data_IF_220029598701
#
_entry.id   IF_220029598701
#
_cell.length_a   1.000
_cell.length_b   1.000
_cell.length_c   1.000
_cell.angle_alpha   90.00
_cell.angle_beta   90.00
_cell.angle_gamma   90.00
#
_symmetry.space_group_name_H-M   'P 1'
#
loop_
_entity.id
_entity.type
_entity.pdbx_description
1 polymer ?
#
# COMPACT_ATOMS: atom_id res chain seq x y z
N UNK A 1 6.53 -28.39 7.60
CA UNK A 1 5.42 -27.03 7.32
C UNK A 1 4.92 -26.97 6.22
N UNK A 2 4.15 -27.28 5.40
CA UNK A 2 3.12 -27.39 4.98
C UNK A 2 1.80 -27.44 5.58
N UNK A 3 1.68 -28.99 6.99
CA UNK A 3 0.29 -28.60 7.65
C UNK A 3 0.65 -27.23 8.69
N UNK A 4 1.65 -27.04 9.19
CA UNK A 4 2.03 -26.14 10.06
C UNK A 4 1.32 -24.71 9.38
N UNK A 5 1.86 -24.42 8.01
CA UNK A 5 1.74 -23.58 6.86
C UNK A 5 -0.23 -22.94 7.49
N UNK A 6 -0.58 -24.25 7.00
CA UNK A 6 -1.96 -24.33 6.28
C UNK A 6 -2.78 -24.18 8.09
N UNK A 7 -2.32 -24.54 9.16
CA UNK A 7 -2.96 -24.47 10.84
C UNK A 7 -2.61 -22.72 11.22
N UNK A 8 -1.58 -22.60 11.04
CA UNK A 8 -1.35 -21.31 11.41
C UNK A 8 -1.65 -20.02 10.82
N UNK A 9 -2.26 -20.04 9.18
CA UNK A 9 -3.06 -19.13 8.86
C UNK A 9 -3.97 -19.42 8.84
N UNK A 10 -4.59 -20.70 8.75
CA UNK A 10 -5.93 -20.35 9.68
C UNK A 10 -6.00 -19.94 10.88
N UNK A 11 -5.36 -20.13 12.01
CA UNK A 11 -6.08 -20.05 13.39
C UNK A 11 -5.43 -18.57 13.78
N UNK A 12 -3.99 -17.55 12.50
CA UNK A 12 -3.75 -16.28 13.27
C UNK A 12 -4.31 -15.12 12.26
N UNK A 13 -4.04 -14.14 12.50
CA UNK A 13 -3.97 -12.93 11.80
C UNK A 13 -3.03 -13.14 10.73
N UNK A 14 -3.10 -12.13 10.08
CA UNK A 14 -1.58 -12.04 9.34
C UNK A 14 -0.64 -11.64 9.64
N UNK A 15 -0.44 -10.98 10.58
CA UNK A 15 0.56 -9.73 11.04
C UNK A 15 0.99 -11.12 11.78
N UNK A 16 0.60 -11.74 12.57
CA UNK A 16 0.96 -12.92 13.75
C UNK A 16 1.39 -13.73 12.56
N UNK A 17 1.48 -14.06 11.71
CA UNK A 17 1.48 -15.48 10.81
C UNK A 17 3.02 -14.97 9.91
N UNK A 18 2.99 -14.03 9.53
CA UNK A 18 3.97 -13.16 8.66
C UNK A 18 5.06 -13.28 9.69
N UNK A 19 5.17 -12.60 11.13
CA UNK A 19 6.02 -12.87 12.16
C UNK A 19 6.16 -13.99 12.57
N UNK A 20 5.08 -15.33 12.27
CA UNK A 20 5.84 -16.49 12.82
C UNK A 20 6.88 -17.46 11.36
N UNK A 21 6.24 -16.73 10.41
CA UNK A 21 7.19 -17.06 9.24
C UNK A 21 8.65 -16.77 9.39
N UNK A 22 9.03 -15.41 9.79
CA UNK A 22 9.82 -14.87 9.85
C UNK A 22 10.87 -15.49 11.09
N UNK A 23 9.88 -16.03 11.81
CA UNK A 23 10.70 -16.52 13.39
C UNK A 23 11.00 -18.09 12.86
N UNK A 24 10.20 -18.91 11.82
CA UNK A 24 10.46 -20.25 11.62
C UNK A 24 12.07 -20.49 10.67
N UNK A 25 11.98 -19.17 9.84
CA UNK A 25 13.36 -18.99 8.85
C UNK A 25 14.39 -18.80 9.63
N UNK A 26 14.23 -18.27 10.90
CA UNK A 26 15.62 -17.99 11.32
C UNK A 26 15.84 -19.09 12.44
N UNK A 27 14.95 -19.87 13.08
CA UNK A 27 15.37 -20.87 13.45
C UNK A 27 15.99 -22.14 12.23
N UNK A 28 15.41 -22.07 11.29
CA UNK A 28 16.04 -23.05 10.50
C UNK A 28 17.39 -22.30 10.30
N UNK A 29 17.66 -21.10 9.70
CA UNK A 29 18.71 -20.82 9.75
C UNK A 29 20.08 -21.05 10.77
N UNK A 30 19.76 -20.85 11.95
CA UNK A 30 20.46 -21.17 13.22
C UNK A 30 20.70 -22.61 13.24
N UNK A 31 20.03 -23.84 13.19
CA UNK A 31 19.84 -24.97 12.70
C UNK A 31 20.61 -25.35 12.40
N UNK A 32 21.12 -24.77 10.82
CA UNK A 32 22.41 -25.16 9.64
C UNK A 32 23.58 -24.43 10.27
N UNK A 33 23.34 -23.33 10.61
CA UNK A 33 24.94 -22.96 10.80
C UNK A 33 25.34 -23.95 12.29
N UNK A 34 25.19 -24.67 13.08
CA UNK A 34 25.11 -25.03 14.07
C UNK A 34 25.89 -26.65 14.14
N UNK A 35 24.14 -27.11 13.04
CA UNK A 35 24.49 -28.96 12.97
C UNK A 35 24.65 -29.56 11.28
N UNK A 36 25.03 -28.48 10.23
CA UNK A 36 24.90 -28.97 9.09
C UNK A 36 25.94 -28.34 8.20
N UNK A 37 26.59 -29.82 7.41
CA UNK A 37 26.92 -28.77 5.79
C UNK A 37 26.54 -27.72 5.38
N UNK A 38 27.37 -26.54 4.96
CA UNK A 38 27.40 -25.46 4.41
C UNK A 38 26.47 -25.53 3.24
N UNK A 39 26.42 -26.91 2.38
CA UNK A 39 25.99 -26.79 0.97
C UNK A 39 24.36 -27.53 1.31
N UNK A 40 23.73 -27.36 2.82
CA UNK A 40 22.29 -27.88 2.69
C UNK A 40 21.60 -26.43 2.91
N UNK A 41 22.35 -25.57 4.12
CA UNK A 41 22.08 -24.29 4.30
C UNK A 41 20.84 -24.13 2.93
N UNK A 42 21.59 -23.65 1.89
CA UNK A 42 20.53 -22.91 0.63
C UNK A 42 19.22 -23.76 0.43
N UNK A 43 19.36 -25.08 -0.15
CA UNK A 43 18.21 -25.90 -0.52
C UNK A 43 17.08 -26.06 0.83
N UNK A 44 17.44 -26.24 2.38
CA UNK A 44 16.02 -26.10 3.58
C UNK A 44 15.63 -24.97 3.81
N UNK A 45 16.42 -24.05 3.64
CA UNK A 45 16.18 -22.48 3.90
C UNK A 45 14.66 -22.19 2.54
N UNK A 46 14.82 -22.67 0.93
CA UNK A 46 13.76 -22.88 -0.02
C UNK A 46 13.04 -23.22 -0.10
N UNK A 47 13.20 -24.43 0.65
CA UNK A 47 11.95 -25.55 0.72
C UNK A 47 11.13 -25.07 2.31
N UNK A 48 11.87 -24.52 3.17
CA UNK A 48 10.92 -23.92 3.99
C UNK A 48 10.14 -22.67 3.73
N UNK A 49 10.86 -21.64 2.70
CA UNK A 49 10.09 -20.12 2.20
C UNK A 49 9.16 -20.91 1.09
N UNK A 50 8.93 -22.21 0.44
CA UNK A 50 8.01 -22.50 -0.22
C UNK A 50 7.07 -22.65 0.17
N UNK A 51 7.28 -23.69 1.34
CA UNK A 51 6.19 -24.20 2.36
C UNK A 51 5.50 -23.32 3.00
N UNK A 52 6.10 -22.56 3.48
CA UNK A 52 5.36 -21.90 4.60
C UNK A 52 5.31 -19.80 3.85
N UNK A 53 5.26 -19.76 2.47
CA UNK A 53 5.05 -18.38 2.22
C UNK A 53 4.73 -18.46 0.66
N UNK A 54 5.44 -19.06 -0.18
CA UNK A 54 5.09 -18.77 -1.89
C UNK A 54 4.17 -19.69 -2.08
N UNK A 55 3.25 -20.83 -1.18
CA UNK A 55 2.45 -21.42 -1.94
C UNK A 55 1.34 -20.68 -1.45
N UNK A 56 1.23 -19.61 -0.38
CA UNK A 56 0.25 -18.83 0.49
C UNK A 56 0.24 -17.71 0.30
N UNK A 57 0.94 -17.14 -0.74
CA UNK A 57 1.03 -15.71 -1.34
C UNK A 57 0.02 -15.12 -1.15
N UNK A 58 -1.03 -15.59 -1.89
CA UNK A 58 -2.38 -14.92 -2.57
C UNK A 58 -3.14 -15.03 -1.06
N UNK A 59 -3.36 -16.33 -0.43
CA UNK A 59 -4.00 -16.26 0.99
C UNK A 59 -3.69 -15.21 1.37
N UNK A 60 -2.63 -15.03 1.79
CA UNK A 60 -2.02 -13.73 3.00
C UNK A 60 -2.35 -12.89 2.45
N UNK A 61 -1.89 -12.32 1.43
CA UNK A 61 -3.12 -11.18 0.46
C UNK A 61 -4.53 -10.76 0.96
N UNK A 62 -5.42 -11.95 0.42
CA UNK A 62 -6.91 -11.66 0.68
C UNK A 62 -7.52 -11.47 1.63
N UNK A 63 -6.59 -12.09 2.76
CA UNK A 63 -6.73 -12.28 4.29
C UNK A 63 -6.40 -10.92 5.05
N UNK A 64 -5.58 -10.35 4.38
CA UNK A 64 -5.09 -9.29 5.32
C UNK A 64 -4.65 -8.18 5.47
N UNK A 65 -4.01 -8.16 3.46
CA UNK A 65 -3.77 -6.79 2.94
C UNK A 65 -4.45 -5.58 3.09
N UNK A 66 -5.63 -5.66 3.11
CA UNK A 66 -6.74 -4.73 3.02
C UNK A 66 -6.59 -3.93 4.89
N UNK A 67 -7.14 -4.75 5.10
CA UNK A 67 -6.91 -4.53 6.82
C UNK A 67 -5.34 -3.97 7.56
N UNK A 68 -4.66 -4.38 6.95
CA UNK A 68 -2.55 -3.42 6.98
C UNK A 68 -3.00 -2.09 6.33
N UNK A 69 -3.33 -2.09 5.56
CA UNK A 69 -3.42 -0.60 4.74
C UNK A 69 -4.36 0.44 5.29
N UNK A 70 -5.78 -0.20 5.65
CA UNK A 70 -6.49 0.38 6.31
C UNK A 70 -6.04 1.33 7.91
N UNK A 71 -5.14 -0.04 8.51
CA UNK A 71 -5.17 0.42 9.71
C UNK A 71 -3.18 0.99 10.34
N UNK A 72 -3.26 1.11 8.90
CA UNK A 72 -2.14 2.51 8.67
C UNK A 72 -0.22 1.33 9.28
N UNK A 73 -0.54 0.15 9.08
CA UNK A 73 0.46 -0.91 9.94
C UNK A 73 1.88 -1.00 8.92
N UNK A 74 2.73 0.00 8.75
CA UNK A 74 3.77 0.11 8.26
C UNK A 74 4.53 -0.82 8.12
N UNK A 75 4.61 -1.07 9.48
CA UNK A 75 5.75 -1.87 9.63
C UNK A 75 5.44 -3.55 9.95
N UNK A 76 4.04 -4.05 9.53
CA UNK A 76 3.97 -5.34 9.23
C UNK A 76 3.80 -5.29 7.83
N UNK A 77 3.48 -4.21 6.70
CA UNK A 77 3.83 -4.37 5.49
C UNK A 77 4.97 -4.46 5.09
N UNK A 78 6.06 -3.42 5.64
CA UNK A 78 7.56 -4.03 5.77
C UNK A 78 7.75 -5.42 5.62
N UNK A 79 7.25 -5.86 6.53
CA UNK A 79 7.16 -7.25 7.00
C UNK A 79 7.09 -7.97 5.44
N UNK A 80 5.59 -7.86 5.29
CA UNK A 80 5.22 -8.74 4.20
C UNK A 80 6.20 -8.47 2.94
N UNK A 81 6.75 -7.21 2.41
CA UNK A 81 7.43 -6.90 1.64
C UNK A 81 8.81 -7.22 1.67
N UNK A 82 9.41 -7.77 2.66
CA UNK A 82 10.57 -7.86 2.65
C UNK A 82 10.82 -9.50 2.85
N UNK A 83 9.51 -10.39 3.01
CA UNK A 83 9.38 -11.58 2.57
C UNK A 83 8.86 -12.04 1.25
N UNK A 84 8.34 -11.58 0.30
CA UNK A 84 7.22 -11.53 -0.68
C UNK A 84 8.68 -11.23 -1.62
N UNK A 85 9.60 -10.35 -1.45
CA UNK A 85 10.69 -10.09 -1.97
C UNK A 85 11.67 -11.92 -2.23
N UNK A 86 11.82 -12.54 -1.20
CA UNK A 86 12.35 -13.75 -1.11
C UNK A 86 11.66 -14.69 -2.15
N UNK A 87 10.56 -14.51 -2.12
CA UNK A 87 10.07 -15.74 -2.95
C UNK A 87 10.01 -15.41 -4.02
N UNK A 88 10.04 -14.02 -4.48
CA UNK A 88 10.01 -13.03 -5.82
C UNK A 88 8.48 -12.99 -6.10
N UNK A 89 7.58 -12.71 -4.84
CA UNK A 89 6.31 -12.66 -5.04
C UNK A 89 5.45 -11.13 -4.76
N UNK A 90 6.67 -10.01 -4.83
CA UNK A 90 6.46 -8.89 -5.19
C UNK A 90 4.94 -8.08 -6.11
N UNK A 91 5.53 -8.83 -7.60
CA UNK A 91 4.25 -8.88 -8.18
C UNK A 91 2.97 -8.83 -8.04
N UNK A 92 2.84 -9.78 -6.97
CA UNK A 92 1.25 -10.30 -6.39
C UNK A 92 1.12 -9.03 -5.12
N UNK A 93 2.09 -8.63 -4.94
CA UNK A 93 1.74 -7.31 -3.27
C UNK A 93 1.60 -5.97 -4.44
N UNK A 94 2.34 -5.75 -5.39
CA UNK A 94 1.64 -4.56 -6.19
C UNK A 94 0.61 -4.32 -6.93
N UNK A 95 -0.08 -5.74 -7.27
CA UNK A 95 -1.16 -6.00 -7.60
C UNK A 95 -2.43 -5.35 -6.33
N UNK A 96 -2.14 -6.19 -5.44
CA UNK A 96 -2.76 -5.68 -4.67
C UNK A 96 -2.85 -4.53 -4.04
N UNK A 97 -1.93 -3.13 -3.71
CA UNK A 97 -2.18 -2.24 -3.60
C UNK A 97 -2.89 -1.45 -4.62
N UNK A 98 -2.10 -2.13 -6.27
CA UNK A 98 -3.34 -1.08 -7.09
C UNK A 98 -4.63 -1.67 -6.62
N UNK A 99 -4.71 -2.66 -6.36
CA UNK A 99 -6.52 -3.08 -6.58
C UNK A 99 -7.23 -2.52 -5.15
N UNK A 100 -6.58 -1.96 -4.50
CA UNK A 100 -7.03 -1.81 -3.04
C UNK A 100 -7.04 0.21 -2.93
N UNK A 101 -6.15 0.49 -3.72
CA UNK A 101 -6.32 1.78 -4.27
C UNK A 101 -7.17 2.15 -5.43
N UNK A 102 -7.95 1.54 -5.86
CA UNK A 102 -8.50 1.52 -7.02
C UNK A 102 -10.21 1.35 -6.28
N UNK A 103 -9.99 0.33 -5.43
CA UNK A 103 -11.43 0.33 -5.03
C UNK A 103 -11.65 1.38 -3.70
N UNK A 104 -11.10 1.62 -2.79
CA UNK A 104 -11.34 2.49 -2.10
C UNK A 104 -11.29 3.76 -2.78
N UNK A 105 -10.65 4.41 -3.53
CA UNK A 105 -10.26 5.80 -4.47
C UNK A 105 -11.99 5.56 -5.27
N UNK A 106 -12.20 4.48 -6.05
CA UNK A 106 -13.08 4.82 -6.44
C UNK A 106 -14.69 4.93 -5.71
N UNK A 107 -14.44 4.30 -4.88
CA UNK A 107 -15.86 4.51 -3.48
C UNK A 107 -15.50 6.07 -3.07
N UNK A 108 -14.94 6.24 -3.09
CA UNK A 108 -14.39 8.04 -2.55
C UNK A 108 -15.67 8.91 -3.63
N UNK A 109 -14.61 8.70 -4.57
CA UNK A 109 -14.86 9.63 -6.21
C UNK A 109 -16.41 9.28 -6.78
N UNK A 110 -16.61 8.15 -6.11
CA UNK A 110 -18.33 8.20 -6.40
C UNK A 110 -19.36 8.49 -5.14
N UNK A 111 -18.82 9.13 -4.37
CA UNK A 111 -20.15 9.20 -3.37
C UNK A 111 -20.32 10.81 -3.41
N UNK A 112 -21.13 10.67 -4.55
CA UNK A 112 -22.06 12.44 -4.50
C UNK A 112 -22.54 13.21 -3.30
N UNK A 113 -22.31 12.61 -2.06
CA UNK A 113 -23.14 12.85 -1.14
C UNK A 113 -21.46 13.93 -0.32
N UNK A 114 -20.67 13.11 -0.58
CA UNK A 114 -19.35 13.92 -0.20
C UNK A 114 -18.42 14.22 -0.69
N UNK A 115 -18.77 14.96 -1.90
CA UNK A 115 -18.69 16.19 -2.66
C UNK A 115 -17.69 17.20 -2.24
N UNK A 116 -18.10 17.93 -0.83
CA UNK A 116 -18.16 18.67 0.05
C UNK A 116 -16.76 18.74 0.52
N UNK A 117 -16.30 17.54 0.78
CA UNK A 117 -15.09 17.31 1.30
C UNK A 117 -14.12 16.00 0.96
N UNK A 118 -14.58 15.53 -0.46
CA UNK A 118 -14.18 14.84 -1.24
C UNK A 118 -12.54 15.49 -1.48
N UNK A 119 -12.24 16.76 -1.74
CA UNK A 119 -10.65 16.95 -1.71
C UNK A 119 -10.18 17.09 -0.70
N UNK A 120 -10.46 17.17 0.87
CA UNK A 120 -9.72 16.53 1.73
C UNK A 120 -9.71 15.04 1.90
N UNK A 121 -10.44 14.69 2.09
CA UNK A 121 -10.10 12.80 1.71
C UNK A 121 -9.09 12.61 0.73
N UNK A 122 -9.33 13.11 -0.42
CA UNK A 122 -8.06 12.69 -1.76
C UNK A 122 -7.16 13.24 -0.93
N UNK A 123 -6.68 14.52 -0.48
CA UNK A 123 -5.63 14.97 -0.16
C UNK A 123 -4.92 13.71 1.20
N UNK A 124 -5.83 13.56 2.17
CA UNK A 124 -5.35 12.53 3.42
C UNK A 124 -4.94 11.22 2.92
N UNK A 125 -5.84 10.74 1.86
CA UNK A 125 -5.65 9.51 1.00
C UNK A 125 -4.04 9.42 0.27
N UNK A 126 -3.72 10.50 -0.22
CA UNK A 126 -2.70 10.72 -1.09
C UNK A 126 -1.35 10.24 -0.57
N UNK A 127 -1.41 11.27 1.19
CA UNK A 127 -0.69 11.46 2.04
C UNK A 127 -0.22 9.78 2.73
N UNK A 128 -1.57 9.24 2.92
CA UNK A 128 -1.05 7.87 3.81
C UNK A 128 -0.66 6.90 2.54
N UNK A 129 -0.80 7.15 1.22
CA UNK A 129 -0.59 6.16 0.48
C UNK A 129 0.92 6.40 0.05
N UNK A 130 0.99 7.38 -0.28
CA UNK A 130 2.67 8.33 -0.37
C UNK A 130 3.61 7.81 0.68
N UNK A 131 3.28 7.25 1.97
CA UNK A 131 4.24 6.70 2.60
C UNK A 131 4.30 5.07 2.58
N UNK A 132 3.98 4.62 1.91
CA UNK A 132 3.72 3.17 1.81
C UNK A 132 5.05 2.74 1.00
N UNK A 133 4.96 3.39 -0.04
CA UNK A 133 6.33 2.61 -1.32
C UNK A 133 7.52 3.46 0.05
N UNK A 134 7.52 4.42 0.18
CA UNK A 134 8.68 5.06 0.74
C UNK A 134 8.88 4.36 2.12
N UNK A 135 7.98 4.23 2.66
CA UNK A 135 8.88 3.89 4.21
C UNK A 135 8.68 2.36 4.37
N UNK A 136 7.20 1.60 3.47
CA UNK A 136 7.30 0.24 3.97
C UNK A 136 7.42 -0.43 2.94
N UNK A 137 7.88 -0.15 1.61
CA UNK A 137 8.80 -1.07 0.25
C UNK A 137 9.53 -0.36 -0.06
N UNK A 138 10.46 -0.21 0.60
CA UNK A 138 11.97 0.30 0.40
C UNK A 138 12.14 1.42 -0.54
N UNK A 139 11.21 2.26 -0.74
CA UNK A 139 11.29 2.97 -2.01
C UNK A 139 11.49 2.29 -3.11
N UNK A 140 10.69 1.45 -3.41
CA UNK A 140 10.62 0.49 -5.06
C UNK A 140 9.86 0.98 -5.74
N UNK A 141 10.49 1.65 -6.75
CA UNK A 141 10.25 2.73 -7.69
C UNK A 141 8.78 1.91 -8.61
N UNK A 142 8.76 0.21 -8.93
CA UNK A 142 7.82 -0.27 -9.37
C UNK A 142 5.97 0.44 -8.33
N UNK A 143 6.44 -0.34 -7.43
CA UNK A 143 5.25 0.46 -6.38
C UNK A 143 4.34 1.50 -6.46
N UNK A 144 5.49 3.32 -6.28
CA UNK A 144 5.66 4.20 -7.15
C UNK A 144 4.84 4.18 -7.94
N UNK A 145 5.54 3.56 -8.97
CA UNK A 145 4.27 3.98 -10.48
C UNK A 145 2.71 3.12 -10.36
N UNK A 146 2.62 1.64 -9.38
CA UNK A 146 1.94 1.31 -9.24
C UNK A 146 0.60 2.19 -8.43
N UNK A 147 0.96 2.84 -7.53
CA UNK A 147 -0.24 3.83 -6.68
C UNK A 147 -0.42 5.22 -7.93
N UNK A 148 0.70 5.72 -8.64
CA UNK A 148 0.39 6.94 -9.55
C UNK A 148 -0.97 5.84 -10.45
N UNK A 149 -0.67 5.25 -11.51
CA UNK A 149 -1.43 4.31 -12.13
C UNK A 149 -2.53 4.01 -11.52
N UNK A 150 -2.70 3.59 -10.33
CA UNK A 150 -4.12 3.42 -9.75
C UNK A 150 -4.63 4.90 -9.61
N UNK A 151 -4.14 5.81 -9.03
CA UNK A 151 -4.65 7.26 -8.56
C UNK A 151 -5.41 7.89 -9.71
N UNK A 152 -4.87 7.59 -11.01
CA UNK A 152 -4.65 8.17 -12.38
C UNK A 152 -6.25 7.51 -12.74
N UNK A 153 -6.47 6.26 -12.60
CA UNK A 153 -7.43 5.07 -12.84
C UNK A 153 -9.04 5.53 -12.10
N UNK A 154 -8.74 5.97 -10.93
CA UNK A 154 -9.77 6.00 -10.22
C UNK A 154 -10.67 7.43 -10.06
N UNK A 155 -9.60 8.03 -10.08
CA UNK A 155 -10.01 10.11 -9.79
C UNK A 155 -10.57 10.55 -11.25
N UNK A 156 -10.46 9.94 -12.41
CA UNK A 156 -11.15 9.73 -13.75
C UNK A 156 -12.68 9.50 -13.84
N UNK A 157 -13.09 8.52 -12.92
CA UNK A 157 -13.99 7.61 -13.06
C UNK A 157 -15.17 8.79 -13.28
N UNK A 158 -15.42 9.70 -12.48
CA UNK A 158 -16.47 10.76 -12.16
C UNK A 158 -16.49 11.62 -13.50
N UNK A 159 -15.36 11.83 -14.80
CA UNK A 159 -14.81 12.92 -15.59
C UNK A 159 -14.50 13.97 -15.42
N UNK A 160 -15.30 15.24 -15.22
CA UNK A 160 -14.12 16.41 -14.99
C UNK A 160 -15.07 16.83 -13.54
N UNK A 161 -15.77 16.26 -12.64
CA UNK A 161 -16.47 16.56 -11.26
C UNK A 161 -14.99 16.39 -10.43
N UNK A 162 -14.04 15.76 -10.26
CA UNK A 162 -12.90 15.91 -9.42
C UNK A 162 -12.05 17.09 -9.66
N UNK A 163 -12.01 17.26 -11.10
CA UNK A 163 -11.26 18.50 -11.39
C UNK A 163 -12.06 19.94 -11.11
N UNK A 164 -13.21 19.83 -11.11
CA UNK A 164 -14.04 21.02 -10.85
C UNK A 164 -14.25 21.27 -9.23
N UNK A 165 -14.06 20.32 -8.56
CA UNK A 165 -14.06 20.20 -7.23
C UNK A 165 -12.91 20.55 -6.43
N UNK A 166 -11.86 20.13 -7.08
CA UNK A 166 -10.24 21.02 -6.50
C UNK A 166 -10.51 21.99 -6.98
N UNK A 167 -10.64 22.72 -8.18
CA UNK A 167 -10.89 23.99 -8.61
C UNK A 167 -11.28 24.83 -7.44
N UNK A 168 -12.63 24.89 -7.20
CA UNK A 168 -13.63 25.35 -6.28
C UNK A 168 -12.86 25.06 -4.89
N UNK A 169 -12.01 23.88 -4.64
CA UNK A 169 -11.47 23.69 -3.18
C UNK A 169 -10.36 25.09 -2.93
N UNK A 170 -9.80 24.81 -4.54
CA UNK A 170 -8.55 26.20 -4.65
C UNK A 170 -9.27 27.84 -4.25
N UNK A 171 -9.65 27.91 -5.43
CA UNK A 171 -10.75 29.13 -5.15
C UNK A 171 -11.49 29.89 -3.53
N UNK A 172 -11.89 28.62 -2.95
CA UNK A 172 -12.29 28.88 -1.61
C UNK A 172 -11.30 29.12 -0.59
N UNK A 173 -9.95 28.33 -0.67
CA UNK A 173 -8.82 28.69 0.27
C UNK A 173 -8.43 30.36 -0.43
N UNK A 174 -8.10 30.32 -1.35
CA UNK A 174 -7.61 31.80 -1.54
C UNK A 174 -7.91 32.98 -1.30
N UNK A 175 -9.68 32.93 -1.58
CA UNK A 175 -10.43 33.89 -1.19
C UNK A 175 -10.43 33.86 0.58
N UNK A 176 -10.68 32.60 1.44
CA UNK A 176 -10.41 33.32 2.84
C UNK A 176 -9.41 33.28 3.59
N UNK A 177 -8.55 33.59 2.96
CA UNK A 177 -7.61 34.44 3.01
C UNK A 177 -6.24 33.60 4.37
N UNK A 178 -5.33 34.26 4.86
CA UNK A 178 -4.77 33.85 6.37
C UNK A 178 -5.86 34.01 7.65
N UNK A 179 -7.12 33.73 7.45
CA UNK A 179 -8.28 33.67 8.76
C UNK A 179 -7.60 32.45 9.65
N UNK A 180 -6.49 32.38 10.22
CA UNK A 180 -6.06 31.08 10.73
C UNK A 180 -5.41 30.43 10.21
N UNK A 181 -4.24 30.65 9.31
CA UNK A 181 -3.70 29.34 8.77
C UNK A 181 -2.09 30.37 8.39
N UNK A 182 -1.20 30.07 8.21
CA UNK A 182 0.29 30.24 8.50
C UNK A 182 0.23 30.88 6.56
N UNK A 183 0.98 31.35 6.13
CA UNK A 183 1.05 31.41 4.69
C UNK A 183 1.52 30.66 4.26
N UNK A 184 2.66 29.56 4.49
CA UNK A 184 4.01 28.36 4.24
C UNK A 184 2.72 27.70 4.26
N UNK A 185 1.76 26.99 5.58
CA UNK A 185 0.52 26.11 5.32
C UNK A 185 -0.48 26.18 4.46
N UNK A 186 -0.56 27.60 3.41
CA UNK A 186 -1.21 27.59 2.85
C UNK A 186 -1.01 27.16 1.34
N UNK A 187 0.35 27.44 1.37
CA UNK A 187 1.18 27.47 0.44
C UNK A 187 1.37 26.07 0.01
N UNK A 188 1.84 25.11 1.03
CA UNK A 188 1.93 23.57 0.81
C UNK A 188 0.52 23.34 0.72
N UNK A 189 -0.31 23.53 1.12
CA UNK A 189 -1.80 23.21 0.86
C UNK A 189 -2.52 22.87 -0.90
N UNK A 190 -2.01 23.75 -1.17
CA UNK A 190 -1.73 24.41 -2.66
C UNK A 190 -1.15 23.30 -3.75
N UNK A 191 0.15 23.14 -2.95
CA UNK A 191 1.14 22.58 -4.10
C UNK A 191 0.44 21.21 -3.77
N UNK A 192 0.36 20.93 -2.84
CA UNK A 192 -0.49 19.12 -2.75
C UNK A 192 -2.03 19.35 -3.21
N UNK A 193 -2.39 20.25 -3.20
CA UNK A 193 -3.79 20.03 -4.02
C UNK A 193 -3.22 20.55 -5.42
N UNK A 194 -2.68 21.17 -6.10
CA UNK A 194 -2.03 20.77 -7.82
C UNK A 194 -1.58 19.76 -8.11
N UNK A 195 -0.88 18.97 -6.87
CA UNK A 195 -0.22 17.58 -7.31
C UNK A 195 -1.69 16.46 -7.60
N UNK A 196 -2.40 16.66 -6.93
CA UNK A 196 -3.81 15.60 -7.18
C UNK A 196 -4.08 16.19 -8.84
N UNK A 197 -4.24 17.62 -9.10
CA UNK A 197 -4.63 18.26 -10.42
C UNK A 197 -3.96 17.37 -11.45
N UNK A 198 -2.66 17.11 -11.29
CA UNK A 198 -1.85 15.64 -11.88
C UNK A 198 -2.37 14.67 -12.28
N UNK A 199 -3.00 14.19 -11.77
CA UNK A 199 -3.78 12.78 -12.05
C UNK A 199 -5.03 13.01 -12.81
N UNK A 200 -5.53 14.29 -13.03
CA UNK A 200 -6.56 14.59 -13.51
C UNK A 200 -6.00 14.05 -15.33
N UNK A 201 -6.99 13.19 -16.31
CA UNK A 201 -6.81 13.52 -17.55
C UNK A 201 -7.03 15.03 -18.64
N UNK A 202 -6.53 15.84 -18.57
CA UNK A 202 -6.34 16.70 -18.75
C UNK A 202 -6.31 16.98 -20.61
N UNK A 203 -6.39 16.22 -21.41
CA UNK A 203 -5.95 15.80 -22.63
C UNK A 203 -6.96 16.75 -23.56
N UNK A 204 -8.07 16.91 -23.11
CA UNK A 204 -8.99 17.19 -24.19
C UNK A 204 -10.09 18.99 -23.72
N UNK A 205 -8.79 19.48 -23.47
CA UNK A 205 -9.76 21.03 -23.64
C UNK A 205 -8.66 21.65 -23.92
#
# INVERSE_FOLDING_TARGET
YEAEAAAQLQARDVPSYLQHVRTRLQQEEQRVVHYMHLGTRKPLLQVALKMLLQNHVDAIVEKGFTQLMEQNRLEDLTRMYTLYAQVDALPQLRQALSGYIKHVGTAMVSDKEKDRVLVQELLAFKEKLDRVPTVAFAANEQFGHALKEAFECFINVRQSRPAELIARFIDSKLRTGNKGTSEEELEELLDKTMTLFRFIDGKDM
#
